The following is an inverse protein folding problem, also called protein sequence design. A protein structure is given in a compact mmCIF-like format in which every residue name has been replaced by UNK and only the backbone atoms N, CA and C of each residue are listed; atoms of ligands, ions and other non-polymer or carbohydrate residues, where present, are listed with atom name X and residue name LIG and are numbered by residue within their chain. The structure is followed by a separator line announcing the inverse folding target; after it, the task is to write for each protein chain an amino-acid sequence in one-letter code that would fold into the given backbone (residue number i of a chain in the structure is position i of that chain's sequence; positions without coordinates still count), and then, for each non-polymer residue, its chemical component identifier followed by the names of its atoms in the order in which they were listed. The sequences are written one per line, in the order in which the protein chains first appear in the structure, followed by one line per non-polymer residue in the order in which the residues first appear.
data_IF_011174331714
#
_entry.id   IF_011174331714
#
_cell.length_a   1.000
_cell.length_b   1.000
_cell.length_c   1.000
_cell.angle_alpha   90.00
_cell.angle_beta   90.00
_cell.angle_gamma   90.00
#
_symmetry.space_group_name_H-M   'P 1'
#
loop_
_entity.id
_entity.type
_entity.pdbx_description
1 polymer ?
#
# COMPACT_ATOMS: atom_id res chain seq x y z
N UNK A 1 -4.58 -8.64 -1.63
CA UNK A 1 -5.73 -9.00 -0.36
C UNK A 1 -4.98 -8.63 0.70
N UNK A 2 -5.43 -8.62 2.03
CA UNK A 2 -4.89 -7.81 3.25
C UNK A 2 -4.51 -9.15 4.10
N UNK A 3 -5.83 -10.04 3.90
CA UNK A 3 -5.35 -11.28 5.01
C UNK A 3 -4.44 -12.17 4.36
N UNK A 4 -3.33 -12.06 3.30
CA UNK A 4 -2.81 -13.37 3.04
C UNK A 4 -1.78 -13.21 4.01
N UNK A 5 -0.85 -12.15 4.99
CA UNK A 5 -0.01 -11.85 6.02
C UNK A 5 -0.63 -12.76 7.01
N UNK A 6 -1.52 -12.49 7.35
CA UNK A 6 -2.79 -12.75 8.61
C UNK A 6 -2.27 -14.10 8.49
N UNK A 7 -3.13 -14.74 7.57
CA UNK A 7 -3.08 -16.36 7.07
C UNK A 7 -2.00 -16.58 7.33
N UNK A 8 -1.44 -16.34 6.23
CA UNK A 8 0.49 -17.48 6.55
C UNK A 8 0.91 -17.05 8.00
N UNK A 9 0.46 -16.65 8.63
CA UNK A 9 1.07 -16.21 10.19
C UNK A 9 0.06 -17.72 11.28
N UNK A 10 -0.86 -17.73 10.71
CA UNK A 10 -2.05 -18.61 11.12
C UNK A 10 -1.36 -20.41 10.98
N UNK A 11 -0.70 -20.44 9.35
CA UNK A 11 -0.31 -21.77 8.98
C UNK A 11 0.98 -21.85 9.80
N UNK A 12 2.48 -20.58 9.44
CA UNK A 12 3.40 -21.43 10.25
C UNK A 12 3.03 -21.56 12.22
N UNK A 13 2.12 -20.75 12.85
CA UNK A 13 1.86 -21.24 13.94
C UNK A 13 0.99 -22.52 14.11
N UNK A 14 0.66 -23.37 12.80
CA UNK A 14 -0.03 -24.67 12.80
C UNK A 14 -1.34 -24.35 13.02
N UNK A 15 -2.20 -23.60 13.45
CA UNK A 15 -3.57 -22.97 14.00
C UNK A 15 -4.52 -22.93 12.52
N UNK A 16 -4.40 -23.02 11.54
CA UNK A 16 -4.44 -23.40 9.98
C UNK A 16 -3.76 -24.46 9.18
N UNK A 17 -4.41 -25.21 8.37
CA UNK A 17 -3.65 -25.78 7.35
C UNK A 17 -3.86 -24.59 6.03
N UNK A 18 -3.12 -25.22 5.08
CA UNK A 18 -2.80 -24.06 3.71
C UNK A 18 -4.05 -24.10 3.01
N UNK A 19 -4.35 -25.74 3.37
CA UNK A 19 -6.11 -25.38 2.24
C UNK A 19 -6.77 -24.51 2.88
N UNK A 20 -7.46 -25.06 4.02
CA UNK A 20 -8.19 -24.48 4.95
C UNK A 20 -7.97 -22.65 5.20
N UNK A 21 -6.54 -22.19 4.51
CA UNK A 21 -6.61 -20.74 4.34
C UNK A 21 -6.53 -20.31 3.00
N UNK A 22 -6.91 -21.15 1.84
CA UNK A 22 -6.78 -20.87 0.35
C UNK A 22 -8.76 -20.69 0.29
N UNK A 23 -8.92 -22.12 0.71
CA UNK A 23 -11.01 -21.51 1.19
C UNK A 23 -11.25 -20.29 1.81
N UNK A 24 -10.52 -19.94 3.27
CA UNK A 24 -10.89 -18.54 3.53
C UNK A 24 -10.89 -17.33 2.91
N UNK A 25 -9.50 -17.97 2.01
CA UNK A 25 -9.49 -16.50 0.58
C UNK A 25 -10.72 -16.39 -0.03
N UNK A 26 -10.79 -17.51 -0.70
CA UNK A 26 -12.04 -17.81 -1.75
C UNK A 26 -13.49 -16.86 -1.33
N UNK A 27 -13.62 -17.02 0.14
CA UNK A 27 -14.78 -16.20 0.35
C UNK A 27 -14.94 -15.08 0.67
N UNK A 28 -15.46 -13.68 0.40
CA UNK A 28 -15.99 -12.82 0.35
C UNK A 28 -15.51 -11.94 1.69
N UNK A 29 -14.63 -10.86 1.54
CA UNK A 29 -14.19 -9.96 2.92
C UNK A 29 -15.50 -9.61 3.80
N UNK A 30 -16.33 -9.17 2.77
CA UNK A 30 -17.81 -8.46 3.49
C UNK A 30 -19.10 -9.50 3.07
N UNK A 31 -20.09 -9.14 3.72
CA UNK A 31 -21.22 -9.41 3.03
C UNK A 31 -21.87 -8.16 2.50
N UNK A 32 -22.68 -7.81 1.56
CA UNK A 32 -23.07 -6.92 0.55
C UNK A 32 -23.76 -5.68 1.58
N UNK A 33 -24.14 -6.00 2.28
CA UNK A 33 -24.72 -4.89 3.71
C UNK A 33 -23.33 -4.38 4.67
N UNK A 34 -23.07 -4.84 5.11
CA UNK A 34 -21.45 -4.76 5.66
C UNK A 34 -20.48 -3.72 4.43
N UNK A 35 -20.34 -3.94 3.35
CA UNK A 35 -20.13 -3.38 2.34
C UNK A 35 -20.41 -2.09 2.26
N UNK A 36 -21.72 -2.05 2.25
CA UNK A 36 -22.74 -0.95 1.87
C UNK A 36 -22.30 0.21 3.26
N UNK A 37 -22.29 -0.85 4.04
CA UNK A 37 -22.32 0.47 6.08
C UNK A 37 -21.00 0.87 5.51
N UNK A 38 -20.23 0.48 5.49
CA UNK A 38 -18.78 0.48 5.71
C UNK A 38 -18.48 2.20 4.64
N UNK A 39 -18.88 1.62 3.22
CA UNK A 39 -19.13 2.37 2.09
C UNK A 39 -19.34 3.70 2.59
N UNK A 40 -20.67 3.64 3.15
CA UNK A 40 -21.00 4.83 3.74
C UNK A 40 -20.33 5.35 4.58
N UNK A 41 -19.59 4.99 6.04
CA UNK A 41 -19.62 5.37 6.66
C UNK A 41 -17.65 5.70 6.59
N UNK A 42 -17.12 5.23 5.23
CA UNK A 42 -15.93 6.19 4.81
C UNK A 42 -16.59 7.47 4.27
N UNK A 43 -17.00 7.39 3.28
CA UNK A 43 -17.69 8.24 2.25
C UNK A 43 -17.87 9.40 3.43
N UNK A 44 -18.78 9.42 4.59
CA UNK A 44 -19.04 10.12 5.16
C UNK A 44 -18.05 10.92 6.08
N UNK A 45 -16.69 10.02 6.51
CA UNK A 45 -15.30 10.28 6.99
C UNK A 45 -14.79 11.13 6.31
N UNK A 46 -14.54 10.82 5.39
CA UNK A 46 -13.80 11.89 4.23
C UNK A 46 -14.31 12.72 3.28
N UNK A 47 -15.71 13.01 3.40
CA UNK A 47 -16.37 14.28 2.74
C UNK A 47 -16.24 13.81 1.42
N UNK A 48 -16.67 12.37 0.87
CA UNK A 48 -16.73 12.38 -0.36
C UNK A 48 -18.48 11.86 -1.08
N UNK A 49 -18.67 11.79 -2.03
CA UNK A 49 -19.71 11.48 -2.96
C UNK A 49 -19.46 9.65 -2.69
N UNK A 50 -20.58 8.94 -2.51
CA UNK A 50 -20.64 7.62 -2.48
C UNK A 50 -20.04 7.13 -3.81
N UNK A 51 -20.76 7.53 -4.90
CA UNK A 51 -20.70 7.01 -6.03
C UNK A 51 -18.95 7.34 -6.49
N UNK A 52 -18.75 8.63 -5.89
CA UNK A 52 -17.05 9.27 -6.48
C UNK A 52 -16.25 8.27 -5.71
N UNK A 53 -16.76 7.86 -4.72
CA UNK A 53 -15.61 6.70 -3.76
C UNK A 53 -15.69 5.40 -4.37
N UNK A 54 -16.67 5.10 -5.15
CA UNK A 54 -16.92 3.55 -5.64
C UNK A 54 -15.96 3.93 -7.06
N UNK A 55 -15.96 5.18 -7.68
CA UNK A 55 -15.05 5.04 -8.63
C UNK A 55 -13.86 4.96 -8.76
N UNK A 56 -13.20 6.06 -7.95
CA UNK A 56 -12.10 5.75 -7.24
C UNK A 56 -11.32 4.45 -6.92
N UNK A 57 -12.04 3.96 -6.43
CA UNK A 57 -12.03 2.36 -5.92
C UNK A 57 -12.00 1.55 -6.91
N UNK A 58 -12.86 1.76 -8.00
CA UNK A 58 -12.28 0.97 -9.12
C UNK A 58 -11.64 1.15 -10.62
N UNK A 59 -11.37 2.63 -10.08
CA UNK A 59 -10.28 3.45 -11.20
C UNK A 59 -9.15 2.20 -11.29
N UNK A 60 -8.27 2.63 -12.41
CA UNK A 60 -6.95 1.52 -13.38
C UNK A 60 -6.38 2.39 -11.93
N UNK A 61 -5.17 1.23 -11.62
CA UNK A 61 -4.03 1.86 -10.82
C UNK A 61 -3.63 2.87 -11.64
N UNK A 62 -3.15 3.64 -11.24
CA UNK A 62 -1.67 4.67 -11.86
C UNK A 62 -0.61 4.41 -10.59
N UNK A 63 0.46 4.77 -11.92
CA UNK A 63 1.79 4.60 -11.31
C UNK A 63 1.89 6.13 -10.77
N UNK A 64 3.06 5.80 -9.31
CA UNK A 64 3.34 6.98 -8.48
C UNK A 64 3.80 7.67 -8.96
N UNK A 65 4.75 7.56 -10.24
CA UNK A 65 5.39 8.32 -11.17
C UNK A 65 4.91 9.14 -12.08
N UNK A 66 3.58 8.87 -12.02
CA UNK A 66 2.52 9.83 -12.77
C UNK A 66 2.21 11.00 -12.19
N UNK A 67 2.60 10.93 -10.92
CA UNK A 67 2.16 12.33 -10.20
C UNK A 67 3.54 13.22 -9.98
N UNK A 68 3.42 14.22 -9.54
CA UNK A 68 4.84 15.27 -9.11
C UNK A 68 5.21 14.01 -7.58
N UNK A 69 6.25 13.97 -7.85
CA UNK A 69 6.96 13.02 -6.67
C UNK A 69 9.15 13.61 -6.82
N UNK A 70 9.10 13.24 -5.89
CA UNK A 70 10.79 13.48 -5.31
C UNK A 70 11.84 13.31 -6.25
N UNK A 71 11.61 11.99 -6.87
CA UNK A 71 12.77 11.23 -7.54
C UNK A 71 13.44 11.96 -8.12
N UNK A 72 13.18 12.87 -9.17
CA UNK A 72 14.12 13.42 -9.96
C UNK A 72 15.45 13.86 -8.83
N UNK A 73 14.83 14.75 -7.67
CA UNK A 73 15.60 15.21 -7.14
C UNK A 73 16.65 14.53 -6.06
N UNK A 74 15.81 13.68 -5.40
CA UNK A 74 16.44 12.42 -4.93
C UNK A 74 17.93 12.16 -6.39
N UNK A 75 17.43 11.71 -7.15
CA UNK A 75 18.94 11.08 -8.07
C UNK A 75 19.57 12.26 -8.60
N UNK A 76 19.40 13.83 -8.17
CA UNK A 76 20.42 14.76 -8.36
C UNK A 76 21.41 14.89 -6.55
N UNK A 77 20.44 14.58 -5.97
CA UNK A 77 21.25 14.15 -4.29
C UNK A 77 22.11 13.17 -4.11
N UNK A 78 21.71 12.17 -4.59
CA UNK A 78 22.38 10.75 -4.79
C UNK A 78 23.64 11.05 -5.54
N UNK A 79 23.69 11.82 -6.79
CA UNK A 79 25.04 12.24 -7.51
C UNK A 79 25.69 12.89 -6.84
N UNK A 80 25.02 14.16 -6.71
CA UNK A 80 26.17 15.22 -5.62
C UNK A 80 26.97 14.54 -4.43
N UNK A 81 26.24 13.59 -3.78
CA UNK A 81 26.59 12.76 -2.70
C UNK A 81 27.94 11.67 -2.92
N UNK A 82 27.82 10.64 -4.13
CA UNK A 82 28.60 10.22 -4.75
C UNK A 82 29.82 10.66 -5.41
N UNK A 83 29.66 11.91 -6.17
CA UNK A 83 30.64 13.02 -6.38
C UNK A 83 31.56 13.71 -5.19
N UNK A 84 30.78 14.07 -4.53
CA UNK A 84 31.51 14.32 -3.00
C UNK A 84 32.42 13.60 -2.39
N UNK A 85 31.62 12.19 -2.17
CA UNK A 85 32.32 10.83 -1.75
C UNK A 85 33.64 10.74 -2.08
N UNK A 86 33.88 10.75 -3.28
CA UNK A 86 34.83 10.50 -4.41
C UNK A 86 36.20 11.53 -4.01
N UNK A 87 35.46 12.76 -4.26
CA UNK A 87 36.67 14.03 -3.31
C UNK A 87 36.94 14.17 -2.15
N UNK A 88 36.04 14.62 -1.32
CA UNK A 88 36.50 14.54 -0.04
C UNK A 88 36.93 13.07 0.77
N UNK A 89 36.45 11.89 0.45
CA UNK A 89 36.69 10.59 1.01
C UNK A 89 35.79 10.60 2.41
N UNK A 90 35.13 11.30 2.98
CA UNK A 90 34.20 11.71 3.87
C UNK A 90 33.08 11.29 3.54
N UNK A 91 32.36 10.76 4.05
CA UNK A 91 30.90 10.09 3.96
C UNK A 91 29.59 11.07 4.50
N UNK A 92 28.75 12.16 3.87
CA UNK A 92 27.57 12.47 4.54
C UNK A 92 26.35 11.74 4.37
N UNK A 93 25.80 12.03 6.08
CA UNK A 93 24.34 11.25 5.98
C UNK A 93 23.62 11.88 5.60
N UNK A 94 22.76 11.60 4.70
CA UNK A 94 21.49 11.91 3.98
C UNK A 94 20.61 12.33 4.48
N UNK A 95 20.27 11.03 5.61
CA UNK A 95 19.13 10.40 6.27
C UNK A 95 19.88 10.94 7.82
N UNK A 96 18.78 11.13 8.45
CA UNK A 96 19.13 11.15 10.21
C UNK A 96 18.97 9.53 10.69
#
# INVERSE_FOLDING_TARGET
DIRKPHLSSLIVSNQISRDKAIDLLKKPLYNKEEMNRLLSYVSKKLEVDENKLNDLIHNKNRKFSEFSNWRKYQKIIFFINRVYKFLSGQKISVYS
#
